data_IF_195094864271
#
_entry.id   IF_195094864271
#
_cell.length_a   1.000
_cell.length_b   1.000
_cell.length_c   1.000
_cell.angle_alpha   90.00
_cell.angle_beta   90.00
_cell.angle_gamma   90.00
#
_symmetry.space_group_name_H-M   'P 1'
#
loop_
_entity.id
_entity.type
_entity.pdbx_description
1 polymer ?
#
# COMPACT_ATOMS: atom_id res chain seq x y z
N UNK A 1 -1.66 19.37 -12.33
CA UNK A 1 -1.75 18.23 -11.25
C UNK A 1 -3.34 17.15 -11.13
N UNK A 2 -3.52 16.24 -11.72
CA UNK A 2 -4.55 15.43 -11.54
C UNK A 2 -5.71 15.47 -9.96
N UNK A 3 -6.95 15.45 -10.61
CA UNK A 3 -7.37 15.94 -9.41
C UNK A 3 -8.72 14.31 -8.42
N UNK A 4 -8.59 13.83 -8.05
CA UNK A 4 -9.59 12.65 -7.20
C UNK A 4 -10.57 13.48 -7.45
N UNK A 5 -11.92 12.60 -7.99
CA UNK A 5 -12.95 12.56 -7.63
C UNK A 5 -13.18 12.69 -6.15
N UNK A 6 -13.97 13.72 -5.54
CA UNK A 6 -14.42 14.02 -4.07
C UNK A 6 -15.04 12.75 -3.67
N UNK A 7 -16.02 12.28 -4.45
CA UNK A 7 -16.79 11.31 -4.15
C UNK A 7 -15.94 9.72 -4.15
N UNK A 8 -14.73 9.62 -5.10
CA UNK A 8 -14.00 8.50 -5.07
C UNK A 8 -13.21 8.41 -3.91
N UNK A 9 -12.93 10.02 -3.37
CA UNK A 9 -12.09 10.27 -2.35
C UNK A 9 -12.30 9.74 -0.89
N UNK A 10 -13.84 9.71 -1.06
CA UNK A 10 -14.81 9.47 0.22
C UNK A 10 -15.20 8.04 0.65
N UNK A 11 -15.64 7.48 -0.85
CA UNK A 11 -15.30 5.81 -0.95
C UNK A 11 -14.13 5.46 -0.36
N UNK A 12 -13.16 5.87 -0.79
CA UNK A 12 -11.91 5.31 -0.35
C UNK A 12 -11.25 5.47 1.27
N UNK A 13 -11.77 6.65 1.92
CA UNK A 13 -11.82 6.87 3.23
C UNK A 13 -13.01 5.99 4.07
N UNK A 14 -13.78 5.34 3.59
CA UNK A 14 -14.41 4.49 4.13
C UNK A 14 -13.83 3.31 4.81
N UNK A 15 -12.30 2.70 4.09
CA UNK A 15 -12.24 1.63 4.05
C UNK A 15 -11.35 1.56 5.41
N UNK A 16 -12.02 -0.17 6.57
CA UNK A 16 -11.53 0.42 7.64
C UNK A 16 -10.93 -0.98 8.19
N UNK A 17 -10.02 -1.40 7.11
CA UNK A 17 -8.94 -2.53 7.34
C UNK A 17 -9.28 -3.66 7.68
N UNK A 18 -10.35 -4.01 7.57
CA UNK A 18 -10.60 -5.39 8.06
C UNK A 18 -10.01 -6.48 7.26
N UNK A 19 -8.92 -6.13 6.32
CA UNK A 19 -8.45 -7.46 5.76
C UNK A 19 -9.20 -8.46 4.98
N UNK A 20 -10.36 -8.35 4.62
CA UNK A 20 -11.32 -8.86 3.67
C UNK A 20 -10.63 -9.15 2.28
N UNK A 21 -10.19 -7.98 1.58
CA UNK A 21 -9.62 -8.46 0.52
C UNK A 21 -8.79 -9.49 0.55
N UNK A 22 -8.13 -9.80 1.27
CA UNK A 22 -6.80 -10.48 1.68
C UNK A 22 -7.04 -11.54 1.89
N UNK A 23 -8.48 -12.08 2.00
CA UNK A 23 -9.01 -13.19 2.26
C UNK A 23 -10.06 -14.00 1.30
N UNK A 24 -9.78 -15.27 0.79
CA UNK A 24 -11.25 -15.54 -0.26
C UNK A 24 -12.09 -16.47 0.63
N UNK A 25 -12.98 -15.48 1.52
CA UNK A 25 -14.14 -16.21 1.60
C UNK A 25 -15.73 -16.09 1.35
N UNK A 26 -14.93 -15.65 0.32
CA UNK A 26 -16.88 -16.28 -0.59
C UNK A 26 -16.57 -17.04 -1.91
N UNK A 27 -15.65 -17.99 -1.85
CA UNK A 27 -14.66 -18.52 -3.13
C UNK A 27 -14.37 -17.97 -4.11
N UNK A 28 -14.09 -16.78 -4.32
CA UNK A 28 -14.15 -16.33 -5.83
C UNK A 28 -12.98 -15.68 -6.36
N UNK A 29 -11.93 -15.70 -5.40
CA UNK A 29 -10.52 -15.68 -5.22
C UNK A 29 -10.27 -14.25 -4.48
N UNK A 30 -9.00 -13.76 -4.51
CA UNK A 30 -8.52 -12.86 -3.85
C UNK A 30 -7.62 -11.92 -5.04
N UNK A 31 -7.08 -10.34 -4.87
CA UNK A 31 -6.87 -9.53 -5.72
C UNK A 31 -5.33 -10.42 -6.23
N UNK A 32 -4.66 -11.19 -7.79
CA UNK A 32 -3.86 -11.64 -7.57
C UNK A 32 -2.31 -10.62 -7.40
N UNK A 33 -2.53 -9.40 -7.69
CA UNK A 33 -1.54 -8.55 -7.51
C UNK A 33 -0.84 -8.19 -6.05
N UNK A 34 -1.88 -8.35 -4.80
CA UNK A 34 -1.44 -8.91 -3.86
C UNK A 34 -0.18 -9.82 -3.32
N UNK A 35 -0.91 -10.92 -3.63
CA UNK A 35 0.13 -12.25 -3.06
C UNK A 35 1.40 -12.22 -3.98
N UNK A 36 1.42 -11.97 -5.41
CA UNK A 36 2.55 -11.49 -6.20
C UNK A 36 3.20 -10.95 -5.38
N UNK A 37 2.99 -9.69 -4.92
CA UNK A 37 4.04 -8.47 -4.81
C UNK A 37 4.48 -8.62 -3.41
N UNK A 38 3.44 -9.17 -1.95
CA UNK A 38 3.45 -8.99 -0.93
C UNK A 38 2.96 -7.62 -0.21
N UNK A 39 3.29 -6.89 -0.64
CA UNK A 39 2.71 -5.63 -0.02
C UNK A 39 1.33 -5.26 0.50
N UNK A 40 1.25 -4.34 1.66
CA UNK A 40 -0.41 -3.87 1.30
C UNK A 40 -1.01 -3.50 0.37
N UNK A 41 0.16 -2.56 -0.40
CA UNK A 41 0.13 -1.28 -1.78
C UNK A 41 -0.89 -1.83 -2.69
N UNK A 42 -0.20 -3.01 -3.11
CA UNK A 42 -0.73 -4.05 -3.83
C UNK A 42 -1.98 -4.81 -3.94
N UNK A 43 -2.66 -4.93 -2.61
CA UNK A 43 -3.95 -5.45 -2.20
C UNK A 43 -4.85 -4.00 -2.43
N UNK A 44 -6.48 -4.90 -2.68
CA UNK A 44 -7.36 -2.90 -3.01
C UNK A 44 -7.71 -2.49 -1.37
N UNK A 45 -7.37 -3.14 -0.34
CA UNK A 45 -6.87 -2.39 0.91
C UNK A 45 -5.95 -0.89 0.95
N UNK A 46 -4.67 -1.42 0.22
CA UNK A 46 -3.61 -0.53 0.14
C UNK A 46 -4.10 0.74 -0.91
N UNK A 47 -4.98 0.12 -1.95
CA UNK A 47 -4.92 1.16 -3.00
C UNK A 47 -6.12 2.21 -2.50
N UNK A 48 -7.02 1.44 -1.94
CA UNK A 48 -7.96 2.88 -1.45
C UNK A 48 -6.99 3.94 -0.37
N UNK A 49 -6.20 3.22 0.42
CA UNK A 49 -5.29 3.95 1.58
C UNK A 49 -4.33 5.08 0.08
N UNK A 50 -4.36 4.25 -0.89
CA UNK A 50 -3.29 5.95 -1.70
C UNK A 50 -3.90 6.87 -2.61
N UNK A 51 -5.18 6.12 -3.01
CA UNK A 51 -6.86 7.31 -3.39
C UNK A 51 -6.85 8.25 -2.17
N UNK A 52 -7.22 7.97 -0.96
CA UNK A 52 -7.30 8.93 -0.07
C UNK A 52 -6.41 9.63 0.67
N UNK A 53 -5.08 9.24 0.24
CA UNK A 53 -3.87 9.68 0.42
C UNK A 53 -3.68 11.02 -0.56
N UNK A 54 -3.46 10.71 -2.01
CA UNK A 54 -4.07 11.73 -3.28
C UNK A 54 -4.81 12.75 -2.80
N UNK A 55 -5.91 12.19 -2.40
CA UNK A 55 -7.57 13.00 -2.54
C UNK A 55 -6.97 14.12 -1.48
N UNK A 56 -6.02 13.76 -0.10
CA UNK A 56 -5.61 14.39 0.98
C UNK A 56 -4.89 15.58 0.78
N UNK A 57 -3.72 15.06 -0.49
CA UNK A 57 -2.39 16.01 -0.67
C UNK A 57 -1.32 15.45 0.23
N UNK A 58 -1.62 13.91 0.60
CA UNK A 58 -0.46 13.17 1.81
C UNK A 58 0.70 13.17 1.64
N UNK A 59 0.47 12.38 -0.01
CA UNK A 59 1.86 12.09 -0.89
C UNK A 59 2.00 12.07 -2.14
N UNK A 60 3.28 12.00 -2.56
CA UNK A 60 3.84 12.35 -3.98
C UNK A 60 3.00 11.02 -4.79
N UNK A 61 3.01 11.26 -6.35
CA UNK A 61 3.19 9.97 -6.81
C UNK A 61 4.80 9.06 -7.03
N UNK A 62 4.58 7.75 -6.75
CA UNK A 62 5.72 6.95 -6.70
C UNK A 62 5.76 6.06 -7.97
N UNK A 63 7.20 5.29 -7.84
CA UNK A 63 7.11 4.47 -8.62
C UNK A 63 6.18 2.96 -8.39
N UNK A 64 6.25 3.09 -6.83
CA UNK A 64 5.02 1.91 -6.45
C UNK A 64 3.64 1.83 -6.41
N UNK A 65 3.10 3.93 -5.94
CA UNK A 65 1.49 4.17 -6.46
C UNK A 65 1.10 3.40 -7.96
N UNK A 66 2.41 3.77 -8.88
CA UNK A 66 2.06 3.87 -10.15
C UNK A 66 1.87 2.16 -10.40
N UNK A 67 3.03 1.53 -9.82
CA UNK A 67 2.72 0.32 -10.40
C UNK A 67 1.47 -0.41 -9.88
N UNK A 68 1.07 -0.17 -8.28
CA UNK A 68 0.13 -0.23 -7.40
C UNK A 68 -1.42 -0.06 -9.11
N UNK A 69 -1.42 0.82 -9.09
CA UNK A 69 -2.23 1.44 -10.02
C UNK A 69 -2.09 0.41 -11.31
N UNK A 70 -1.22 0.23 -12.55
CA UNK A 70 -0.26 -0.67 -13.45
C UNK A 70 -1.19 -1.71 -13.27
N UNK A 71 -0.90 -2.53 -12.08
CA UNK A 71 -1.20 -3.96 -12.19
C UNK A 71 -3.10 -4.50 -11.49
N UNK A 72 -3.49 -3.20 -11.66
CA UNK A 72 -5.08 -3.31 -11.24
C UNK A 72 -6.03 -3.70 -13.04
N UNK A 73 -6.24 -4.71 -12.91
CA UNK A 73 -6.92 -5.46 -13.89
C UNK A 73 -8.86 -4.64 -14.42
N UNK A 74 -8.85 -4.00 -13.47
CA UNK A 74 -10.74 -3.69 -12.67
C UNK A 74 -11.51 -5.03 -12.99
N UNK A 75 -10.84 -6.45 -12.54
CA UNK A 75 -11.92 -7.26 -12.05
C UNK A 75 -12.77 -7.54 -11.70
N UNK A 76 -12.91 -6.41 -10.54
CA UNK A 76 -14.03 -6.48 -9.33
C UNK A 76 -14.07 -7.43 -8.59
N UNK A 77 -13.06 -8.51 -7.99
CA UNK A 77 -13.18 -9.28 -7.55
C UNK A 77 -13.30 -8.47 -5.64
N UNK A 78 -12.12 -7.47 -5.84
CA UNK A 78 -12.16 -6.34 -4.23
C UNK A 78 -13.70 -6.08 -4.24
N UNK A 79 -14.56 -5.85 -4.99
CA UNK A 79 -16.03 -5.43 -5.10
C UNK A 79 -17.15 -6.69 -4.33
N UNK A 80 -16.90 -7.84 -4.98
CA UNK A 80 -17.86 -8.65 -4.70
C UNK A 80 -17.25 -9.28 -3.14
N UNK A 81 -16.32 -9.29 -2.63
CA UNK A 81 -15.42 -9.40 -1.04
C UNK A 81 -16.15 -8.04 -0.24
N UNK A 82 -15.92 -7.12 -0.91
CA UNK A 82 -15.86 -5.73 0.15
C UNK A 82 -17.30 -5.26 0.94
N UNK A 83 -18.22 -5.50 -1.11
CA UNK A 83 -19.48 -5.34 -0.65
C UNK A 83 -20.00 -5.83 0.17
N UNK A 84 -19.88 -7.88 0.18
CA UNK A 84 -21.05 -8.53 0.90
C UNK A 84 -20.64 -8.00 2.77
N UNK A 85 -19.44 -7.97 3.13
CA UNK A 85 -18.83 -7.81 4.10
C UNK A 85 -18.77 -6.21 4.76
N UNK A 86 -19.06 -5.19 3.94
CA UNK A 86 -19.38 -3.83 4.53
C UNK A 86 -20.00 -3.35 3.60
N UNK A 87 -21.20 -3.36 2.68
CA UNK A 87 -21.17 -2.58 1.44
C UNK A 87 -20.90 -1.61 0.57
N UNK A 88 -19.42 -1.86 0.70
CA UNK A 88 -18.74 -0.80 0.42
C UNK A 88 -18.10 -1.58 -1.36
N UNK A 89 -18.11 -0.53 -2.34
CA UNK A 89 -17.79 -1.13 -3.16
C UNK A 89 -16.63 -0.11 -4.45
N UNK A 90 -15.36 -1.04 -4.08
CA UNK A 90 -14.13 -0.35 -4.17
C UNK A 90 -13.58 -0.35 -6.08
N UNK A 91 -14.58 -0.50 -6.37
CA UNK A 91 -13.94 -1.15 -8.29
C UNK A 91 -13.80 0.63 -8.54
N UNK A 92 -14.71 1.28 -8.07
CA UNK A 92 -14.55 2.73 -8.36
C UNK A 92 -13.53 3.52 -8.20
N UNK A 93 -12.52 2.76 -6.88
CA UNK A 93 -11.62 3.24 -6.70
C UNK A 93 -10.16 2.79 -7.17
N UNK A 94 -10.73 1.56 -7.71
CA UNK A 94 -9.20 1.10 -8.20
C UNK A 94 -9.42 2.07 -9.95
N UNK A 95 -10.76 2.48 -10.19
CA UNK A 95 -10.57 2.86 -11.79
C UNK A 95 -9.92 4.85 -11.34
N UNK A 96 -10.78 5.16 -10.61
CA UNK A 96 -10.18 6.81 -10.20
C UNK A 96 -8.48 6.27 -10.20
N UNK A 97 -7.93 4.97 -9.13
CA UNK A 97 -6.70 5.26 -8.96
C UNK A 97 -5.79 5.27 -10.30
N UNK A 98 -6.37 4.64 -11.27
CA UNK A 98 -5.53 4.16 -12.54
C UNK A 98 -6.01 5.40 -13.55
N UNK A 99 -6.96 6.04 -13.74
CA UNK A 99 -7.41 7.04 -14.66
C UNK A 99 -6.36 8.63 -13.90
N UNK A 100 -5.88 8.39 -12.40
CA UNK A 100 -4.96 9.70 -11.91
C UNK A 100 -3.93 9.39 -12.34
N UNK A 101 -3.27 8.15 -12.41
CA UNK A 101 -1.96 7.80 -12.45
C UNK A 101 -1.50 7.89 -13.82
N UNK A 102 -2.48 7.74 -15.06
CA UNK A 102 -2.64 8.05 -16.22
C UNK A 102 -2.45 9.12 -16.91
N UNK A 103 -3.45 10.27 -16.19
CA UNK A 103 -3.50 11.16 -16.34
C UNK A 103 -2.45 12.43 -15.73
N UNK A 104 -1.50 11.98 -14.73
CA UNK A 104 -0.29 12.07 -14.11
C UNK A 104 0.58 12.06 -15.38
N UNK A 105 0.42 10.75 -15.39
CA UNK A 105 2.07 10.83 -16.71
C UNK A 105 1.61 11.98 -18.14
N UNK A 106 0.57 11.77 -18.27
CA UNK A 106 0.33 12.30 -19.93
C UNK A 106 0.10 14.13 -19.57
N UNK A 107 0.38 14.58 -18.15
CA UNK A 107 0.18 15.94 -17.47
C UNK A 107 2.13 16.26 -16.99
N UNK A 108 2.61 15.33 -17.62
CA UNK A 108 3.84 15.43 -17.62
C UNK A 108 4.52 15.30 -16.21
N UNK A 109 3.82 14.82 -15.23
CA UNK A 109 4.21 14.75 -13.12
C UNK A 109 4.99 13.64 -13.38
N UNK A 110 5.68 14.30 -12.65
CA UNK A 110 7.33 13.33 -12.08
C UNK A 110 6.79 12.71 -11.18
N UNK A 111 7.57 11.06 -11.68
CA UNK A 111 7.51 9.73 -10.77
C UNK A 111 8.12 9.91 -9.53
N UNK A 112 7.77 9.62 -8.52
CA UNK A 112 8.98 10.11 -7.40
C UNK A 112 9.98 8.67 -7.24
N UNK A 113 11.01 8.23 -7.40
CA UNK A 113 11.74 7.16 -6.94
C UNK A 113 12.84 7.20 -5.69
N UNK A 114 12.54 7.77 -4.89
CA UNK A 114 13.06 7.23 -3.60
C UNK A 114 14.35 6.47 -3.64
N UNK A 115 15.24 7.60 -3.03
CA UNK A 115 16.88 6.93 -3.44
C UNK A 115 17.52 5.56 -1.86
N UNK A 116 17.79 5.15 -2.06
CA UNK A 116 18.15 3.87 -1.46
C UNK A 116 19.12 4.68 -0.57
N UNK A 117 19.09 4.62 1.27
CA UNK A 117 20.22 4.57 2.03
C UNK A 117 20.68 4.02 2.60
N UNK A 118 22.06 4.03 3.53
CA UNK A 118 22.78 2.17 4.03
C UNK A 118 22.21 1.44 4.85
N UNK A 119 20.50 2.23 5.43
CA UNK A 119 20.00 1.68 6.44
C UNK A 119 18.96 0.55 5.43
N UNK A 120 18.09 0.95 4.36
CA UNK A 120 17.61 0.38 3.53
C UNK A 120 18.51 -0.99 2.64
N UNK A 121 19.95 -0.35 2.48
CA UNK A 121 20.52 -1.22 1.74
C UNK A 121 21.22 -2.69 3.28
N UNK A 122 21.15 -2.53 4.05
CA UNK A 122 21.08 -3.46 5.32
C UNK A 122 20.01 -3.97 5.38
N UNK A 123 18.40 -3.97 5.30
CA UNK A 123 18.02 -4.45 4.95
C UNK A 123 17.32 -5.04 4.12
N UNK A 124 17.43 -4.60 3.16
CA UNK A 124 17.56 -5.23 1.55
C UNK A 124 18.67 -6.63 1.57
N UNK A 125 19.87 -6.50 2.03
CA UNK A 125 20.39 -7.61 2.06
C UNK A 125 20.13 -8.77 3.30
N UNK A 126 19.15 -8.57 3.87
CA UNK A 126 18.52 -9.65 4.72
C UNK A 126 17.36 -10.50 3.77
N UNK A 127 16.58 -9.61 3.52
CA UNK A 127 15.26 -9.79 3.25
C UNK A 127 14.77 -10.07 1.49
N UNK A 128 16.10 -9.26 0.69
CA UNK A 128 15.97 -9.12 -0.93
C UNK A 128 15.29 -7.61 -0.83
N UNK A 129 15.69 -7.53 -2.55
CA UNK A 129 14.98 -6.10 -2.63
C UNK A 129 14.05 -6.17 -2.68
N UNK A 130 13.05 -6.61 -3.32
CA UNK A 130 11.63 -6.75 -3.47
C UNK A 130 10.58 -6.86 -2.02
N UNK A 131 11.46 -6.86 -0.80
CA UNK A 131 10.40 -7.57 -0.01
C UNK A 131 11.04 -6.09 0.83
N UNK A 132 11.61 -5.12 0.94
CA UNK A 132 12.11 -4.04 1.80
C UNK A 132 12.09 -2.44 0.77
N UNK A 133 10.94 -1.51 1.32
CA UNK A 133 11.09 -0.55 0.78
C UNK A 133 11.25 1.15 2.08
N UNK A 134 10.87 1.85 1.07
CA UNK A 134 11.13 3.79 2.14
C UNK A 134 10.70 4.29 0.99
N UNK A 135 9.52 3.47 -0.05
CA UNK A 135 8.69 4.23 -1.00
C UNK A 135 7.87 4.89 -0.09
N UNK A 136 7.36 6.48 -0.28
CA UNK A 136 6.22 6.84 0.48
C UNK A 136 4.75 6.49 0.39
N UNK A 137 4.33 5.46 -0.68
CA UNK A 137 3.30 5.38 -1.22
C UNK A 137 3.10 3.72 -0.61
N UNK A 138 4.25 2.83 -0.78
CA UNK A 138 4.51 1.57 -0.15
C UNK A 138 4.13 2.19 1.90
N UNK A 139 4.83 3.09 2.28
CA UNK A 139 5.10 3.57 3.51
C UNK A 139 3.73 4.03 4.38
N UNK A 140 3.32 4.74 3.61
CA UNK A 140 1.79 4.85 3.76
C UNK A 140 0.55 4.42 3.79
N UNK A 141 0.41 2.80 3.25
CA UNK A 141 -0.28 1.39 3.79
C UNK A 141 0.03 0.99 4.95
N UNK A 142 1.21 1.29 5.68
CA UNK A 142 1.56 0.63 6.76
C UNK A 142 1.60 1.94 7.76
N UNK A 143 0.90 3.35 7.59
CA UNK A 143 0.46 4.22 8.73
C UNK A 143 -0.05 4.32 9.31
N UNK A 144 -0.95 3.99 9.00
CA UNK A 144 -2.67 3.88 9.56
C UNK A 144 -3.31 2.52 9.86
N UNK A 145 -3.91 2.47 11.27
CA UNK A 145 -4.40 1.43 10.95
C UNK A 145 -6.13 2.35 11.65
N UNK A 146 -6.90 2.20 11.05
CA UNK A 146 -8.05 3.31 11.29
C UNK A 146 -8.74 3.24 12.54
N UNK A 147 -8.35 3.90 13.60
CA UNK A 147 -8.55 4.01 14.82
C UNK A 147 -9.01 5.51 14.97
N UNK A 148 -10.15 5.69 15.69
CA UNK A 148 -10.26 7.22 15.55
C UNK A 148 -9.27 8.32 16.67
N UNK A 149 -8.53 7.94 17.29
CA UNK A 149 -8.41 8.68 18.42
C UNK A 149 -6.32 8.71 18.26
N UNK A 150 -6.45 8.02 16.74
CA UNK A 150 -4.36 7.98 16.38
C UNK A 150 -4.54 8.18 15.36
N UNK A 151 -3.45 9.13 14.98
CA UNK A 151 -3.11 9.84 14.21
C UNK A 151 -2.08 8.88 12.90
N UNK A 152 -1.89 8.84 11.73
CA UNK A 152 -0.70 8.05 11.05
C UNK A 152 0.10 8.10 11.22
N UNK A 153 1.01 7.43 11.35
CA UNK A 153 2.51 7.35 11.89
C UNK A 153 3.09 6.29 10.67
N UNK A 154 3.85 7.17 9.96
CA UNK A 154 4.66 6.84 8.98
C UNK A 154 5.97 6.01 9.28
N UNK A 155 5.82 4.76 8.88
CA UNK A 155 7.11 4.25 9.28
C UNK A 155 8.52 4.71 8.43
N UNK A 156 10.00 4.55 8.17
CA UNK A 156 11.02 4.88 7.33
C UNK A 156 11.12 3.78 6.37
N UNK A 157 11.14 2.69 7.34
CA UNK A 157 11.34 1.16 6.30
C UNK A 157 9.68 0.57 6.24
N UNK A 158 9.59 -0.39 5.13
CA UNK A 158 8.58 -1.74 5.74
C UNK A 158 9.35 -2.67 4.90
N UNK A 159 9.60 -4.30 5.80
CA UNK A 159 9.99 -4.97 5.58
C UNK A 159 9.43 -6.21 5.49
N UNK A 160 9.22 -7.47 4.90
CA UNK A 160 8.78 -8.75 4.66
C UNK A 160 9.76 -9.44 4.75
N UNK A 161 9.95 -10.26 6.18
CA UNK A 161 10.85 -11.35 6.37
C UNK A 161 9.94 -12.69 5.77
N UNK A 162 10.88 -13.38 5.07
CA UNK A 162 10.01 -14.83 4.66
C UNK A 162 10.11 -15.98 5.40
N UNK A 163 11.17 -15.99 6.78
CA UNK A 163 11.83 -16.87 7.63
C UNK A 163 11.72 -16.24 9.33
N UNK A 164 12.09 -17.16 9.79
CA UNK A 164 12.19 -16.75 11.12
C UNK A 164 13.89 -16.14 11.70
N UNK A 165 14.67 -16.53 10.44
CA UNK A 165 16.05 -16.34 10.42
C UNK A 165 16.24 -14.83 9.82
N UNK A 166 15.44 -14.56 8.95
CA UNK A 166 15.55 -13.24 8.36
C UNK A 166 14.88 -12.29 9.68
N UNK A 167 14.08 -12.69 10.45
CA UNK A 167 13.33 -11.87 11.65
C UNK A 167 14.30 -11.65 12.30
N UNK A 168 15.19 -12.23 13.07
CA UNK A 168 15.75 -12.69 13.49
C UNK A 168 17.34 -11.30 13.71
N UNK A 169 17.50 -11.72 11.97
CA UNK A 169 18.68 -10.98 11.63
C UNK A 169 18.34 -9.37 11.58
N UNK A 170 17.11 -8.82 10.85
CA UNK A 170 16.13 -7.81 11.09
C UNK A 170 16.03 -7.09 12.64
N UNK A 171 15.55 -7.86 13.56
CA UNK A 171 15.63 -7.40 14.67
C UNK A 171 17.18 -6.64 15.29
N UNK A 172 18.15 -8.12 15.30
CA UNK A 172 19.59 -7.75 15.46
C UNK A 172 19.89 -6.20 14.78
N UNK A 173 19.73 -5.94 13.47
CA UNK A 173 19.92 -4.72 12.40
C UNK A 173 19.31 -3.52 13.57
N UNK A 174 18.18 -3.56 13.82
CA UNK A 174 17.60 -2.58 14.31
C UNK A 174 18.05 -2.49 15.78
N UNK A 175 18.11 -3.02 16.71
CA UNK A 175 19.03 -2.94 17.96
C UNK A 175 20.46 -1.92 17.34
N UNK A 176 21.54 -2.65 16.69
CA UNK A 176 22.77 -2.41 16.59
C UNK A 176 22.25 -1.00 15.76
N UNK A 177 21.54 -0.68 14.53
CA UNK A 177 21.38 0.99 14.35
C UNK A 177 20.54 1.68 15.00
N UNK A 178 19.40 1.53 16.25
CA UNK A 178 19.51 2.37 17.25
C UNK A 178 17.92 2.56 16.69
N UNK A 179 17.40 1.46 15.35
CA UNK A 179 15.93 1.44 14.97
C UNK A 179 15.26 1.43 15.80
N UNK A 180 14.17 1.86 15.85
CA UNK A 180 12.49 1.35 16.78
C UNK A 180 12.24 0.66 15.44
N UNK A 181 11.36 -0.38 15.65
CA UNK A 181 10.33 -1.01 15.41
C UNK A 181 8.87 -1.97 15.30
N UNK A 182 8.48 -2.26 14.88
CA UNK A 182 7.18 -2.31 14.94
C UNK A 182 6.72 -3.67 13.87
N UNK A 183 5.97 -4.74 14.54
CA UNK A 183 5.63 -5.93 13.98
C UNK A 183 4.38 -6.19 13.71
N UNK A 184 3.83 -6.43 12.42
CA UNK A 184 2.26 -5.89 11.58
C UNK A 184 2.31 -7.21 11.18
N UNK A 185 0.84 -8.01 10.98
CA UNK A 185 0.68 -9.12 10.47
C UNK A 185 -0.95 -9.04 10.14
#
# INVERSE_FOLDING_TARGET
MPRIDPSIGATAAQCRHYAMCKIDYLGTGICPSGPEKGFVTFYPQGRMDLVRALAEGRIPVTEALAEAADTCTLCGVCEGQCHFATGLRPLAVMAGLKSYVEEFRREGGTIVRPVEDDALGEIRAIVGRAWASNDPAVLWTYADDPFPLTEPRLPRYVAMPGSAGEVSALVRLAVRRGLPYAVRG
#
